data_IF_031099826001
#
_entry.id   IF_031099826001
#
_cell.length_a   1.000
_cell.length_b   1.000
_cell.length_c   1.000
_cell.angle_alpha   90.00
_cell.angle_beta   90.00
_cell.angle_gamma   90.00
#
_symmetry.space_group_name_H-M   'P 1'
#
loop_
_entity.id
_entity.type
_entity.pdbx_description
1 polymer ?
#
# COMPACT_ATOMS: atom_id res chain seq x y z
N UNK A 1 15.75 -2.37 -24.39
CA UNK A 1 15.71 -1.34 -23.95
C UNK A 1 14.24 -1.13 -23.27
N UNK A 2 14.13 -0.71 -21.51
CA UNK A 2 13.18 -0.45 -20.80
C UNK A 2 11.94 0.26 -21.02
N UNK A 3 10.97 -0.15 -21.07
CA UNK A 3 10.04 0.51 -20.88
C UNK A 3 9.77 1.14 -20.49
N UNK A 4 9.45 2.89 -20.20
CA UNK A 4 9.29 3.76 -19.67
C UNK A 4 7.76 3.64 -19.64
N UNK A 5 7.53 3.89 -18.22
CA UNK A 5 5.83 4.24 -17.80
C UNK A 5 5.20 5.55 -17.07
N UNK A 6 4.93 6.47 -17.71
CA UNK A 6 4.09 8.07 -17.00
C UNK A 6 2.76 6.60 -16.19
N UNK A 7 2.90 7.45 -14.48
CA UNK A 7 1.85 6.73 -13.72
C UNK A 7 0.87 8.00 -13.56
N UNK A 8 -0.13 7.80 -14.29
CA UNK A 8 -1.36 8.66 -13.61
C UNK A 8 -1.99 8.25 -12.82
N UNK A 9 -2.33 9.39 -11.81
CA UNK A 9 -2.99 9.06 -10.78
C UNK A 9 -4.56 9.83 -10.91
N UNK A 10 -5.42 9.09 -11.77
CA UNK A 10 -7.07 9.88 -12.58
C UNK A 10 -7.90 9.14 -11.44
N UNK A 11 -8.77 9.56 -11.39
CA UNK A 11 -10.07 9.03 -10.95
C UNK A 11 -10.57 7.88 -12.21
N UNK A 12 -10.89 6.65 -11.68
CA UNK A 12 -11.83 5.81 -12.93
C UNK A 12 -13.07 5.26 -13.27
N UNK A 13 -13.81 7.07 -12.42
CA UNK A 13 -15.22 6.76 -12.14
C UNK A 13 -15.23 8.05 -12.87
N UNK A 14 -15.18 9.07 -12.36
CA UNK A 14 -15.20 10.40 -13.39
C UNK A 14 -15.08 10.18 -15.22
N UNK A 15 -15.63 10.49 -16.18
CA UNK A 15 -15.07 11.11 -16.77
C UNK A 15 -14.09 12.05 -17.54
N UNK A 16 -14.06 13.38 -16.72
CA UNK A 16 -13.24 14.24 -16.52
C UNK A 16 -11.86 13.62 -16.30
N UNK A 17 -10.85 14.49 -17.00
CA UNK A 17 -9.14 13.80 -17.11
C UNK A 17 -8.65 14.88 -16.14
N UNK A 18 -9.55 15.25 -14.62
CA UNK A 18 -8.73 15.29 -14.06
C UNK A 18 -7.33 14.58 -13.11
N UNK A 19 -6.55 14.91 -13.43
CA UNK A 19 -5.42 14.32 -13.40
C UNK A 19 -4.81 14.71 -11.68
N UNK A 20 -5.06 14.05 -10.80
CA UNK A 20 -4.18 14.53 -9.31
C UNK A 20 -2.70 14.11 -9.29
N UNK A 21 -2.45 14.99 -8.16
CA UNK A 21 -0.49 14.87 -8.44
C UNK A 21 -0.40 13.73 -7.51
N UNK A 22 -1.09 13.47 -6.89
CA UNK A 22 -0.89 12.08 -5.65
C UNK A 22 -2.53 11.00 -5.24
N UNK A 23 -2.05 9.74 -5.29
CA UNK A 23 -2.93 8.61 -4.68
C UNK A 23 -3.88 9.26 -3.51
N UNK A 24 -2.89 10.04 -2.93
CA UNK A 24 -3.87 10.57 -1.68
C UNK A 24 -5.05 11.04 -1.95
N UNK A 25 -4.58 12.49 -2.77
CA UNK A 25 -5.83 13.43 -3.65
C UNK A 25 -6.79 12.23 -4.58
N UNK A 26 -6.01 11.23 -5.01
CA UNK A 26 -7.79 10.35 -5.85
C UNK A 26 -8.53 9.87 -4.84
N UNK A 27 -7.91 9.36 -3.50
CA UNK A 27 -8.56 8.72 -2.89
C UNK A 27 -9.51 9.87 -1.92
N UNK A 28 -9.40 10.83 -1.38
CA UNK A 28 -9.84 11.74 -1.10
C UNK A 28 -11.00 12.21 -1.90
N UNK A 29 -11.11 12.63 -3.14
CA UNK A 29 -12.15 13.03 -4.34
C UNK A 29 -13.05 11.41 -4.57
N UNK A 30 -12.32 10.44 -4.33
CA UNK A 30 -13.60 9.13 -4.61
C UNK A 30 -14.26 9.19 -3.21
N UNK A 31 -13.83 9.53 -2.07
CA UNK A 31 -14.63 9.40 -0.76
C UNK A 31 -15.62 10.82 -1.16
N UNK A 32 -15.23 11.89 -1.25
CA UNK A 32 -16.05 12.75 -1.32
C UNK A 32 -16.98 13.29 -2.89
N UNK A 33 -16.79 12.40 -3.70
CA UNK A 33 -17.56 12.79 -5.00
C UNK A 33 -18.52 11.18 -5.35
N UNK A 34 -17.19 10.18 -5.03
CA UNK A 34 -18.06 8.69 -5.21
C UNK A 34 -18.82 7.85 -4.40
N UNK A 35 -18.58 8.34 -2.68
CA UNK A 35 -18.97 7.46 -1.61
C UNK A 35 -17.82 6.65 -1.50
N UNK A 36 -16.78 6.65 -2.17
CA UNK A 36 -16.18 5.15 -2.44
C UNK A 36 -14.76 5.29 -1.27
N UNK A 37 -14.81 4.27 -0.39
CA UNK A 37 -13.71 4.32 0.33
C UNK A 37 -12.83 3.33 0.39
N UNK A 38 -11.22 3.30 0.00
CA UNK A 38 -10.80 2.80 -0.23
C UNK A 38 -9.36 2.79 0.59
N UNK A 39 -8.89 1.38 1.12
CA UNK A 39 -7.53 1.27 2.07
C UNK A 39 -6.57 2.62 1.58
N UNK A 40 -5.93 2.71 2.33
CA UNK A 40 -4.34 3.22 2.28
C UNK A 40 -3.08 2.57 1.90
N UNK A 41 -2.47 2.70 0.85
CA UNK A 41 -1.35 2.33 1.02
C UNK A 41 -0.41 1.78 1.62
N UNK A 42 -0.38 0.64 1.62
CA UNK A 42 1.01 0.46 2.96
C UNK A 42 2.29 0.70 2.65
N UNK A 43 2.68 1.39 3.83
CA UNK A 43 3.88 2.04 4.05
C UNK A 43 5.18 1.11 3.65
N UNK A 44 5.71 2.07 2.39
CA UNK A 44 6.78 1.71 1.83
C UNK A 44 6.94 0.97 0.79
N UNK A 45 4.94 0.87 -0.05
CA UNK A 45 4.82 0.52 -0.85
C UNK A 45 5.11 1.56 -2.55
N UNK A 46 5.79 1.38 -2.74
CA UNK A 46 6.19 2.25 -4.09
C UNK A 46 6.47 1.37 -5.55
N UNK A 47 6.32 1.79 -6.59
CA UNK A 47 6.62 1.70 -7.99
C UNK A 47 8.09 1.70 -8.16
N UNK A 48 8.82 0.47 -8.19
CA UNK A 48 10.04 0.08 -8.49
C UNK A 48 10.26 -0.12 -9.47
N UNK A 49 11.87 0.89 -10.20
CA UNK A 49 12.03 0.46 -11.70
C UNK A 49 12.84 -1.29 -11.35
N UNK A 50 12.22 -1.54 -12.72
CA UNK A 50 13.25 -3.14 -13.33
C UNK A 50 14.12 -2.77 -14.12
N UNK A 51 14.71 -3.95 -14.53
CA UNK A 51 15.58 -3.55 -15.81
C UNK A 51 14.50 -3.46 -16.76
N UNK A 52 13.43 -3.76 -16.87
CA UNK A 52 12.53 -4.07 -18.08
C UNK A 52 11.48 -2.20 -18.24
N UNK A 53 11.19 -2.21 -17.22
CA UNK A 53 10.26 -1.00 -16.81
C UNK A 53 11.09 0.33 -15.86
N UNK A 54 10.82 1.20 -16.06
CA UNK A 54 11.07 2.43 -15.31
C UNK A 54 9.63 3.15 -14.86
N UNK A 55 9.55 3.74 -14.13
CA UNK A 55 8.07 4.12 -13.77
C UNK A 55 8.78 5.73 -13.71
N UNK A 56 8.27 7.18 -14.26
CA UNK A 56 7.77 8.23 -14.06
C UNK A 56 6.52 8.99 -14.01
N UNK A 57 6.76 10.23 -13.49
CA UNK A 57 5.72 10.78 -12.32
C UNK A 57 5.23 11.97 -13.50
N UNK A 58 6.16 11.84 -14.60
CA UNK A 58 6.24 13.28 -15.68
C UNK A 58 6.29 12.71 -16.96
N UNK A 59 5.61 13.10 -18.04
CA UNK A 59 5.36 12.22 -19.28
C UNK A 59 7.35 13.13 -19.70
N UNK A 60 7.80 12.14 -20.11
CA UNK A 60 9.02 11.77 -21.26
C UNK A 60 8.49 11.37 -22.27
N UNK A 61 9.32 12.20 -23.56
CA UNK A 61 9.45 11.39 -25.21
C UNK A 61 9.70 9.76 -24.57
N UNK A 62 8.46 9.47 -25.12
CA UNK A 62 8.39 7.71 -25.77
C UNK A 62 7.75 7.28 -24.11
N UNK A 63 6.91 7.69 -23.26
CA UNK A 63 6.92 7.05 -22.05
C UNK A 63 5.13 6.40 -22.12
N UNK A 64 5.15 5.31 -22.06
CA UNK A 64 3.30 4.87 -22.17
C UNK A 64 2.58 5.50 -20.97
N UNK A 65 1.60 5.83 -21.08
CA UNK A 65 0.81 6.05 -19.44
C UNK A 65 -0.07 5.10 -19.34
N UNK A 66 0.03 4.63 -17.88
CA UNK A 66 -0.94 4.17 -17.14
C UNK A 66 -1.55 4.61 -15.66
N UNK A 67 -2.73 4.37 -15.71
CA UNK A 67 -3.31 4.86 -14.72
C UNK A 67 -3.24 3.59 -13.32
N UNK A 68 -2.65 4.46 -12.09
CA UNK A 68 -2.32 3.73 -10.89
C UNK A 68 -3.25 3.61 -9.70
N UNK A 69 -3.48 2.46 -9.32
CA UNK A 69 -4.21 1.90 -8.21
C UNK A 69 -4.16 3.24 -7.05
N UNK A 70 -4.81 3.60 -6.42
CA UNK A 70 -4.04 4.95 -5.12
C UNK A 70 -4.04 3.59 -3.99
N UNK A 71 -4.18 2.69 -3.93
CA UNK A 71 -4.58 1.96 -2.74
C UNK A 71 -3.13 0.70 -2.76
N UNK A 72 -2.76 0.29 -3.78
CA UNK A 72 -1.47 -0.11 -4.21
C UNK A 72 -0.82 0.00 -5.04
N UNK A 73 0.49 -0.77 -5.63
CA UNK A 73 1.55 -0.86 -6.57
C UNK A 73 0.53 -1.61 -7.89
N UNK A 74 -0.39 -1.69 -8.56
CA UNK A 74 -0.80 -1.60 -9.54
C UNK A 74 -1.06 -0.67 -10.69
N UNK A 75 -0.78 -0.78 -11.50
CA UNK A 75 -0.75 -0.24 -13.05
C UNK A 75 -1.52 -0.59 -14.39
N UNK A 76 -2.06 0.14 -14.65
CA UNK A 76 -2.20 -0.42 -16.28
C UNK A 76 -3.23 0.55 -17.23
N UNK A 77 -2.62 0.09 -18.49
CA UNK A 77 -3.14 1.06 -19.17
C UNK A 77 -4.46 1.36 -19.94
N UNK A 78 -5.52 0.70 -19.20
CA UNK A 78 -6.92 1.08 -19.22
C UNK A 78 -7.53 1.59 -18.10
N UNK A 79 -8.11 2.41 -18.23
CA UNK A 79 -9.46 2.67 -17.04
C UNK A 79 -10.14 1.55 -16.65
N UNK A 80 -10.50 0.99 -17.54
CA UNK A 80 -12.07 0.28 -17.50
C UNK A 80 -10.99 -1.13 -16.49
N UNK A 81 -9.83 -1.29 -16.68
CA UNK A 81 -8.71 -2.77 -15.76
C UNK A 81 -8.71 -2.32 -14.51
N UNK A 82 -8.35 -0.32 -14.20
CA UNK A 82 -7.92 -0.04 -12.91
C UNK A 82 -9.37 -0.07 -12.03
N UNK A 83 -10.89 0.22 -13.14
CA UNK A 83 -11.95 0.06 -12.29
C UNK A 83 -12.57 -1.76 -11.90
N UNK A 84 -11.67 -2.41 -12.67
CA UNK A 84 -12.17 -3.74 -12.42
C UNK A 84 -11.28 -4.17 -11.06
N UNK A 85 -10.30 -3.80 -11.17
CA UNK A 85 -8.82 -3.85 -10.11
C UNK A 85 -9.66 -3.89 -8.91
N UNK A 86 -10.08 -2.69 -8.57
CA UNK A 86 -10.06 -1.74 -7.53
C UNK A 86 -11.51 -2.67 -6.65
N UNK A 87 -12.39 -3.16 -7.48
CA UNK A 87 -13.44 -3.62 -7.31
C UNK A 87 -13.26 -5.15 -6.64
N UNK A 88 -12.08 -5.64 -7.24
CA UNK A 88 -11.90 -7.13 -7.00
C UNK A 88 -10.90 -7.14 -6.00
N UNK A 89 -10.03 -6.42 -5.91
CA UNK A 89 -8.93 -6.36 -4.70
C UNK A 89 -9.34 -5.47 -3.51
N UNK A 90 -9.65 -4.70 -3.62
CA UNK A 90 -9.96 -3.38 -2.45
C UNK A 90 -11.42 -3.34 -1.84
N UNK A 91 -12.78 -3.20 -2.88
CA UNK A 91 -13.71 -3.43 -1.83
C UNK A 91 -14.18 -4.64 -1.73
N UNK A 92 -14.86 -5.34 -0.27
CA UNK A 92 -15.56 -6.45 0.23
C UNK A 92 -16.58 -6.71 -0.70
N UNK A 93 -16.21 -7.67 -1.74
CA UNK A 93 -17.09 -8.64 -2.37
C UNK A 93 -18.48 -8.95 -1.24
N UNK A 94 -19.16 -8.12 -1.50
CA UNK A 94 -20.76 -9.50 -0.79
C UNK A 94 -20.48 -10.70 -1.31
N UNK A 95 -20.97 -11.46 -0.14
CA UNK A 95 -20.57 -13.00 -0.50
C UNK A 95 -21.66 -14.01 -1.42
N UNK A 96 -21.17 -13.52 -3.15
CA UNK A 96 -21.32 -13.99 -4.07
C UNK A 96 -20.18 -15.57 -4.05
N UNK A 97 -21.37 -16.36 -3.45
CA UNK A 97 -21.16 -17.97 -3.69
C UNK A 97 -20.15 -18.08 -5.31
N UNK A 98 -19.39 -19.30 -5.10
CA UNK A 98 -18.15 -19.35 -6.13
C UNK A 98 -17.09 -18.33 -6.35
N UNK A 99 -16.17 -19.10 -5.93
CA UNK A 99 -14.95 -19.49 -6.61
C UNK A 99 -14.11 -19.21 -7.12
N UNK A 100 -12.64 -19.35 -6.79
CA UNK A 100 -11.74 -19.39 -7.98
C UNK A 100 -11.22 -17.82 -8.88
N UNK A 101 -9.78 -17.77 -8.60
CA UNK A 101 -8.81 -17.66 -9.60
C UNK A 101 -7.41 -17.68 -8.19
N UNK A 102 -6.05 -18.57 -8.60
CA UNK A 102 -5.00 -18.25 -8.13
C UNK A 102 -4.36 -17.71 -8.89
N UNK A 103 -3.34 -16.62 -8.25
CA UNK A 103 -1.95 -16.10 -8.68
C UNK A 103 -1.25 -16.28 -7.50
N UNK A 104 0.15 -16.87 -7.83
CA UNK A 104 1.46 -17.19 -7.39
C UNK A 104 2.08 -15.94 -7.15
N UNK A 105 3.04 -15.69 -6.30
CA UNK A 105 4.48 -16.24 -6.43
C UNK A 105 4.08 -16.62 -5.06
N UNK A 106 5.40 -17.97 -4.87
CA UNK A 106 5.77 -18.71 -3.33
C UNK A 106 7.27 -18.41 -2.77
N UNK A 107 7.03 -17.95 -1.60
CA UNK A 107 8.25 -18.05 -1.08
C UNK A 107 8.48 -18.91 0.50
N UNK A 108 8.67 -20.64 -0.19
CA UNK A 108 8.30 -21.67 0.94
C UNK A 108 9.91 -21.86 1.08
N UNK A 109 10.91 -21.72 2.29
CA UNK A 109 11.71 -22.82 2.38
C UNK A 109 12.59 -21.60 3.79
N UNK A 110 12.92 -22.16 4.97
CA UNK A 110 12.29 -23.32 5.55
C UNK A 110 12.35 -22.97 7.11
N UNK A 111 11.64 -23.63 7.63
CA UNK A 111 11.43 -23.83 9.35
C UNK A 111 12.81 -24.91 9.51
N UNK A 112 13.37 -24.27 10.40
CA UNK A 112 14.11 -25.17 11.56
C UNK A 112 14.08 -24.58 12.02
N UNK A 113 13.65 -25.34 13.46
CA UNK A 113 13.56 -24.83 14.87
C UNK A 113 15.01 -25.52 15.71
N UNK A 114 15.19 -24.87 16.64
CA UNK A 114 16.18 -25.79 17.34
C UNK A 114 15.88 -24.63 18.73
N UNK A 115 15.61 -25.49 20.01
CA UNK A 115 15.35 -25.47 21.20
C UNK A 115 16.58 -25.68 21.91
N UNK A 116 17.01 -24.82 22.92
CA UNK A 116 17.81 -25.29 24.18
C UNK A 116 17.49 -24.20 25.44
N UNK A 117 17.42 -24.96 26.06
CA UNK A 117 17.09 -24.55 27.49
C UNK A 117 18.53 -24.21 28.24
N UNK A 118 18.92 -23.36 29.02
CA UNK A 118 19.61 -23.50 30.39
C UNK A 118 19.84 -22.21 31.13
N UNK A 119 18.55 -22.35 32.22
CA UNK A 119 18.50 -22.91 32.96
C UNK A 119 19.79 -22.41 34.14
N UNK A 120 19.36 -21.26 35.05
CA UNK A 120 19.89 -21.09 36.47
C UNK A 120 20.75 -19.63 37.15
N UNK A 121 20.28 -19.25 37.78
CA UNK A 121 21.30 -18.54 39.03
C UNK A 121 21.43 -16.97 38.27
N UNK A 122 21.65 -15.95 39.00
CA UNK A 122 21.08 -15.80 40.61
C UNK A 122 21.14 -13.98 40.94
N UNK A 123 20.26 -13.66 41.97
CA UNK A 123 20.76 -12.46 42.65
C UNK A 123 21.44 -10.92 42.27
N UNK A 124 20.69 -10.40 42.77
CA UNK A 124 20.20 -9.43 43.94
C UNK A 124 19.83 -8.16 43.32
N UNK A 125 18.69 -7.83 44.67
CA UNK A 125 18.25 -6.55 45.44
C UNK A 125 18.52 -5.12 45.13
N UNK A 126 17.07 -4.17 44.78
CA UNK A 126 17.04 -3.26 45.35
C UNK A 126 17.78 -1.82 45.31
N UNK A 127 16.98 -0.50 44.81
CA UNK A 127 16.05 0.40 45.65
C UNK A 127 15.38 0.92 44.79
N UNK A 128 13.92 1.83 45.22
CA UNK A 128 13.45 2.34 46.17
C UNK A 128 14.20 3.92 46.15
N UNK A 129 13.66 5.00 45.45
CA UNK A 129 13.20 6.31 45.20
C UNK A 129 12.46 6.88 44.93
N UNK A 130 10.74 7.04 45.14
CA UNK A 130 10.03 8.10 44.87
C UNK A 130 10.40 9.55 45.71
N UNK A 131 10.87 10.75 45.45
CA UNK A 131 9.34 11.22 45.94
C UNK A 131 9.36 12.25 45.31
N UNK A 132 7.34 12.17 45.23
CA UNK A 132 6.39 13.22 45.76
C UNK A 132 6.91 15.31 45.78
N UNK A 133 6.15 15.81 45.06
CA UNK A 133 5.34 16.91 45.73
C UNK A 133 5.91 18.75 44.87
N UNK A 134 4.72 19.26 44.58
CA UNK A 134 4.34 20.41 44.79
C UNK A 134 5.33 22.31 44.15
N UNK A 135 4.42 22.97 43.43
CA UNK A 135 3.52 23.67 43.70
C UNK A 135 4.81 25.24 44.05
N UNK A 136 4.61 25.97 42.84
CA UNK A 136 4.43 27.38 42.94
C UNK A 136 4.32 28.17 41.83
N UNK A 137 3.28 28.89 41.62
CA UNK A 137 2.93 30.47 41.51
C UNK A 137 3.29 30.68 39.95
N UNK A 138 2.10 31.42 39.61
CA UNK A 138 1.94 32.82 39.53
C UNK A 138 0.34 32.57 39.02
#
# INVERSE_FOLDING_TARGET
>A
MPKVILILNRCFLCEDEDSYNTPHNVRRHLITKHDLTLPARQAGQRFRNTPSTTYVAVATTGSVEHFACPSCCFSCDKKTDLKSHVKISHLPQAPSSSSSSPSSSPSSSSLMKRKRSTAEGDSTSTTSTDPELSSRKE
#
